data_IF_000918396987
#
_entry.id   IF_000918396987
#
_cell.length_a   1.000
_cell.length_b   1.000
_cell.length_c   1.000
_cell.angle_alpha   90.00
_cell.angle_beta   90.00
_cell.angle_gamma   90.00
#
_symmetry.space_group_name_H-M   'P 1'
#
loop_
_entity.id
_entity.type
_entity.pdbx_description
1 polymer ?
#
# COMPACT_ATOMS: atom_id res chain seq x y z
N UNK A 1 -12.27 -3.20 3.60
CA UNK A 1 -11.36 -2.56 3.63
C UNK A 1 -12.00 -0.80 2.96
N UNK A 2 -11.45 -0.13 3.50
CA UNK A 2 -11.63 1.80 3.20
C UNK A 2 -11.35 1.41 1.80
N UNK A 3 -12.10 1.91 0.38
CA UNK A 3 -11.55 1.80 -0.41
C UNK A 3 -10.60 3.14 -0.71
N UNK A 4 -10.12 3.82 -0.05
CA UNK A 4 -8.80 4.70 -0.24
C UNK A 4 -7.65 3.90 -0.18
N UNK A 5 -7.44 3.09 0.76
CA UNK A 5 -6.18 2.00 0.96
C UNK A 5 -6.81 1.02 -0.06
N UNK A 6 -7.38 0.63 -0.67
CA UNK A 6 -7.13 -0.54 -1.64
C UNK A 6 -6.73 0.28 -2.66
N UNK A 7 -7.17 1.50 -3.54
CA UNK A 7 -6.76 2.38 -4.54
C UNK A 7 -5.39 2.40 -4.27
N UNK A 8 -4.46 2.96 -2.85
CA UNK A 8 -3.25 2.79 -2.79
C UNK A 8 -2.54 1.47 -3.17
N UNK A 9 -3.00 0.73 -2.70
CA UNK A 9 -2.52 -1.10 -3.12
C UNK A 9 -2.65 -1.19 -4.57
N UNK A 10 -3.31 -0.53 -5.38
CA UNK A 10 -3.91 -0.92 -6.56
C UNK A 10 -2.72 -0.18 -7.02
N UNK A 11 -2.24 1.46 -7.00
CA UNK A 11 -1.44 2.60 -7.20
C UNK A 11 -0.10 1.87 -6.69
N UNK A 12 0.28 1.11 -5.84
CA UNK A 12 1.25 0.49 -5.87
C UNK A 12 1.75 -0.85 -6.72
N UNK A 13 1.07 -1.59 -6.98
CA UNK A 13 1.02 -2.53 -7.87
C UNK A 13 1.72 -2.37 -9.40
N UNK A 14 0.89 -1.12 -9.71
CA UNK A 14 1.08 -0.35 -11.03
C UNK A 14 2.22 0.48 -11.03
N UNK A 15 3.05 1.08 -9.82
CA UNK A 15 4.68 1.28 -9.52
C UNK A 15 5.23 0.51 -9.60
N UNK A 16 5.29 -0.82 -9.24
CA UNK A 16 5.85 -1.75 -9.28
C UNK A 16 6.40 -2.37 -10.50
N UNK A 17 5.50 -2.10 -11.75
CA UNK A 17 5.28 -2.79 -12.56
C UNK A 17 6.33 -1.14 -14.09
N UNK A 18 5.79 0.15 -13.17
CA UNK A 18 6.63 0.86 -13.57
C UNK A 18 7.96 1.25 -13.09
N UNK A 19 8.34 0.21 -12.28
CA UNK A 19 9.75 0.06 -11.44
C UNK A 19 9.69 1.37 -10.66
N UNK A 20 9.56 2.29 -10.04
CA UNK A 20 9.39 3.80 -9.41
C UNK A 20 9.29 3.10 -7.99
N UNK A 21 10.27 2.63 -7.18
CA UNK A 21 10.44 2.29 -5.70
C UNK A 21 10.10 3.10 -5.19
N UNK A 22 10.48 4.25 -5.56
CA UNK A 22 10.14 5.87 -4.78
C UNK A 22 8.71 5.99 -4.18
N UNK A 23 7.65 6.30 -6.02
CA UNK A 23 6.51 6.02 -4.76
C UNK A 23 6.19 5.21 -4.62
N UNK A 24 6.34 4.15 -4.58
CA UNK A 24 5.53 2.53 -3.58
C UNK A 24 6.07 2.94 -2.16
N UNK A 25 7.02 3.45 -2.03
CA UNK A 25 7.52 3.84 -0.54
C UNK A 25 6.93 4.93 0.10
N UNK A 26 6.68 5.86 -0.89
CA UNK A 26 5.37 6.93 -0.69
C UNK A 26 4.05 6.43 -0.14
N UNK A 27 3.36 5.56 -0.74
CA UNK A 27 2.37 5.16 -0.45
C UNK A 27 1.99 4.61 0.66
N UNK A 28 3.23 3.19 1.01
CA UNK A 28 3.11 2.99 2.16
C UNK A 28 3.68 4.10 3.20
N UNK A 29 4.24 5.14 3.14
CA UNK A 29 3.83 6.06 4.06
C UNK A 29 2.70 6.46 4.36
N UNK A 30 1.89 7.20 3.26
CA UNK A 30 0.73 7.42 3.39
C UNK A 30 0.08 6.48 3.81
N UNK A 31 -0.45 5.46 3.88
CA UNK A 31 -1.32 4.19 4.34
C UNK A 31 -1.12 4.18 5.73
N UNK A 32 0.39 4.40 5.97
CA UNK A 32 0.77 4.49 7.20
C UNK A 32 0.21 5.79 8.71
N UNK A 33 0.76 7.30 7.46
CA UNK A 33 -0.23 8.42 7.95
C UNK A 33 -1.53 8.00 8.43
N UNK A 34 -2.53 7.57 7.38
CA UNK A 34 -3.87 7.23 7.59
C UNK A 34 -4.22 6.10 8.75
N UNK A 35 -3.21 5.70 9.31
CA UNK A 35 -3.49 4.68 11.27
C UNK A 35 -3.65 3.33 9.73
N UNK A 36 -3.15 2.80 8.86
CA UNK A 36 -2.98 1.74 7.90
C UNK A 36 -1.78 1.09 7.84
N UNK A 37 -1.39 0.11 7.93
CA UNK A 37 -0.10 -0.63 7.01
C UNK A 37 -0.28 -1.81 6.05
N UNK A 38 -0.06 -1.79 5.15
CA UNK A 38 0.19 -2.74 3.89
C UNK A 38 1.78 -3.85 4.19
N UNK A 39 1.26 -5.25 4.56
CA UNK A 39 2.13 -6.33 4.61
C UNK A 39 2.12 -7.06 3.56
N UNK A 40 3.23 -7.33 2.61
CA UNK A 40 3.18 -7.62 1.45
C UNK A 40 3.30 -9.58 2.45
N UNK A 41 2.72 -10.25 2.03
CA UNK A 41 2.93 -11.65 2.15
C UNK A 41 2.57 -12.54 1.22
N UNK A 42 2.98 -13.87 1.07
CA UNK A 42 2.95 -14.55 0.12
C UNK A 42 1.80 -15.17 -0.05
N UNK A 43 1.00 -14.60 -0.27
CA UNK A 43 -0.95 -14.99 -0.24
C UNK A 43 -1.29 -13.33 -0.87
N UNK A 44 0.02 -12.38 -0.81
CA UNK A 44 -0.91 -11.12 -1.42
C UNK A 44 -0.74 -9.57 -0.56
N UNK A 45 -0.82 -8.98 -0.51
CA UNK A 45 -0.87 -7.71 0.21
C UNK A 45 -1.99 -7.70 1.00
N UNK A 46 -1.84 -7.75 2.20
CA UNK A 46 -2.62 -7.21 3.60
C UNK A 46 -2.67 -6.00 3.72
N UNK A 47 -3.80 -5.58 4.20
CA UNK A 47 -3.97 -4.30 4.47
C UNK A 47 -4.81 -4.09 6.11
N UNK A 48 -3.81 -4.29 6.86
CA UNK A 48 -4.09 -3.77 8.59
C UNK A 48 -4.19 -2.58 8.94
N UNK A 49 -5.07 -2.50 9.97
CA UNK A 49 -5.23 -1.16 10.31
C UNK A 49 -4.61 -0.58 11.69
N UNK A 50 -4.15 0.25 11.68
CA UNK A 50 -3.47 0.54 13.36
C UNK A 50 -4.18 1.26 14.32
N UNK A 51 -4.97 0.87 15.00
CA UNK A 51 -5.59 1.35 15.57
C UNK A 51 -5.06 2.12 16.87
#
# INVERSE_FOLDING_TARGET
IPPEVEALVTEREHIRQTKDFAKADDIRTRIKELGFTVDDTDLGSVIKKLR
#
